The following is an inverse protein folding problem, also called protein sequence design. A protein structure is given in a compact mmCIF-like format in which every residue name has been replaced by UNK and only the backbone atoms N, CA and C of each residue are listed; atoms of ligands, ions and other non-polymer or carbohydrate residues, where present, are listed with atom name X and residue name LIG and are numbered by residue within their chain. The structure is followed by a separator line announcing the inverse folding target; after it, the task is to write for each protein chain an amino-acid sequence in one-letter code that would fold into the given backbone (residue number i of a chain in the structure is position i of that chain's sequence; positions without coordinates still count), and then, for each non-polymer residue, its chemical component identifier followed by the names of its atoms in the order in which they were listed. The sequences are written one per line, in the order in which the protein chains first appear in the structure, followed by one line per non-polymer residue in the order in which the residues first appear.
data_IF_985057736390
#
_entry.id   IF_985057736390
#
_cell.length_a   1.000
_cell.length_b   1.000
_cell.length_c   1.000
_cell.angle_alpha   90.00
_cell.angle_beta   90.00
_cell.angle_gamma   90.00
#
_symmetry.space_group_name_H-M   'P 1'
#
loop_
_entity.id
_entity.type
_entity.pdbx_description
1 polymer ?
#
# COMPACT_ATOMS: atom_id res chain seq x y z
N UNK A 1 -0.07 24.59 -0.19
CA UNK A 1 1.07 23.47 -0.40
C UNK A 1 1.37 22.34 0.62
N UNK A 2 0.91 21.43 0.43
CA UNK A 2 0.42 20.29 1.43
C UNK A 2 2.10 19.76 1.51
N UNK A 3 2.83 19.72 2.85
CA UNK A 3 3.75 19.22 2.75
C UNK A 3 4.04 17.67 2.42
N UNK A 4 5.37 17.18 1.97
CA UNK A 4 5.60 16.07 1.69
C UNK A 4 5.41 14.77 2.83
N UNK A 5 4.40 13.93 3.16
CA UNK A 5 4.53 12.71 3.72
C UNK A 5 6.00 12.29 3.54
N UNK A 6 6.86 12.50 4.12
CA UNK A 6 8.35 11.96 4.10
C UNK A 6 8.16 10.12 5.08
N UNK A 7 7.76 9.25 4.38
CA UNK A 7 8.19 8.10 5.50
C UNK A 7 9.10 7.16 5.27
N UNK A 8 9.89 7.18 6.50
CA UNK A 8 11.09 6.39 6.67
C UNK A 8 10.94 5.33 6.85
N UNK A 9 11.69 4.39 5.77
CA UNK A 9 11.60 2.82 6.45
C UNK A 9 13.47 2.21 6.23
N UNK A 10 13.02 1.22 7.55
CA UNK A 10 14.11 0.64 8.15
C UNK A 10 14.57 -0.66 7.07
N UNK A 11 15.55 -0.39 6.35
CA UNK A 11 16.09 -1.21 4.75
C UNK A 11 17.02 -2.24 5.79
N UNK A 12 17.18 -2.43 7.20
CA UNK A 12 18.40 -3.33 7.71
C UNK A 12 17.76 -5.07 7.80
N UNK A 13 19.12 -5.03 6.88
CA UNK A 13 19.20 -6.77 6.38
C UNK A 13 18.23 -6.87 5.43
N UNK A 14 17.09 -6.53 4.87
CA UNK A 14 16.55 -6.57 3.36
C UNK A 14 16.83 -6.05 2.37
N UNK A 15 16.63 -6.82 1.13
CA UNK A 15 16.43 -6.13 -0.11
C UNK A 15 15.96 -4.58 -0.19
N UNK A 16 16.38 -3.72 -1.39
CA UNK A 16 15.35 -2.62 -1.42
C UNK A 16 14.09 -3.39 -1.77
N UNK A 17 13.97 -4.15 -2.57
CA UNK A 17 12.56 -5.09 -3.05
C UNK A 17 12.05 -5.36 -2.01
N UNK A 18 12.26 -5.95 -1.08
CA UNK A 18 11.62 -6.95 -0.18
C UNK A 18 10.64 -5.40 0.65
N UNK A 19 11.79 -4.58 1.15
CA UNK A 19 11.23 -3.17 1.94
C UNK A 19 10.13 -3.15 1.27
N UNK A 20 10.45 -2.51 -0.11
CA UNK A 20 9.41 -2.22 -1.10
C UNK A 20 7.78 -3.09 -0.79
N UNK A 21 7.78 -4.14 -0.81
CA UNK A 21 7.01 -4.98 -1.02
C UNK A 21 6.37 -5.03 0.66
N UNK A 22 7.11 -4.89 1.64
CA UNK A 22 6.46 -4.68 2.78
C UNK A 22 5.91 -3.89 3.12
N UNK A 23 6.30 -2.55 2.63
CA UNK A 23 5.56 -1.24 2.45
C UNK A 23 4.03 -0.80 1.84
N UNK A 24 4.29 -1.76 0.93
CA UNK A 24 3.23 -1.61 -0.38
C UNK A 24 2.15 -2.33 0.19
N UNK A 25 2.21 -3.48 1.14
CA UNK A 25 1.34 -4.50 1.91
C UNK A 25 0.76 -3.57 2.67
N UNK A 26 1.78 -3.17 3.73
CA UNK A 26 1.10 -2.20 5.20
C UNK A 26 0.44 -1.09 4.33
N UNK A 27 0.39 -0.06 2.99
CA UNK A 27 -0.24 0.98 2.73
C UNK A 27 -1.35 0.07 2.09
N UNK A 28 -1.48 -1.18 1.96
CA UNK A 28 -3.29 -1.62 1.15
C UNK A 28 -3.79 -2.08 2.17
N UNK A 29 -3.19 -2.43 3.37
CA UNK A 29 -4.14 -2.93 4.57
C UNK A 29 -4.37 -1.52 5.69
N UNK A 30 -3.63 -0.87 5.31
CA UNK A 30 -4.09 1.14 6.07
C UNK A 30 -5.40 1.24 5.16
N UNK A 31 -5.01 1.78 3.43
CA UNK A 31 -6.09 2.20 2.72
C UNK A 31 -7.66 1.04 3.33
N UNK A 32 -7.39 -0.58 3.21
CA UNK A 32 -8.22 -1.64 3.60
C UNK A 32 -9.19 -0.96 4.71
N UNK A 33 -8.20 -1.02 6.03
CA UNK A 33 -9.08 -0.02 7.37
C UNK A 33 -9.61 1.33 7.03
N UNK A 34 -9.12 2.30 6.67
CA UNK A 34 -9.35 3.50 6.55
C UNK A 34 -11.28 3.25 5.89
N UNK A 35 -10.98 2.44 4.53
CA UNK A 35 -12.59 1.98 3.86
C UNK A 35 -13.20 1.22 4.09
N UNK A 36 -13.25 0.87 5.65
CA UNK A 36 -14.49 -0.63 5.99
C UNK A 36 -13.99 -1.58 4.96
N UNK A 37 -12.66 -1.81 4.52
CA UNK A 37 -12.44 -3.19 3.57
C UNK A 37 -13.67 -2.97 2.31
N UNK A 38 -13.95 -1.89 2.04
CA UNK A 38 -14.35 -1.65 0.74
C UNK A 38 -13.61 -1.51 -0.21
N UNK A 39 -13.03 -2.07 -1.01
CA UNK A 39 -12.05 -2.52 -2.15
C UNK A 39 -11.78 -1.62 -2.97
N UNK A 40 -13.18 -0.63 -3.32
CA UNK A 40 -13.75 0.37 -4.59
C UNK A 40 -13.06 1.46 -3.91
N UNK A 41 -13.10 1.70 -2.54
CA UNK A 41 -13.03 3.01 -1.85
C UNK A 41 -11.61 2.79 -1.07
N UNK A 42 -10.65 1.94 -1.02
CA UNK A 42 -9.33 1.36 -1.21
C UNK A 42 -8.70 1.88 -2.26
N UNK A 43 -9.33 1.55 -3.52
CA UNK A 43 -8.38 1.19 -5.06
C UNK A 43 -8.18 3.14 -4.84
N UNK A 44 -9.86 3.80 -5.25
CA UNK A 44 -9.31 4.95 -5.06
C UNK A 44 -8.94 5.77 -4.18
N UNK A 45 -8.71 5.66 -3.19
CA UNK A 45 -7.47 6.17 -2.11
C UNK A 45 -6.18 5.73 -2.24
N UNK A 46 -6.12 4.79 -2.55
CA UNK A 46 -4.72 4.12 -3.58
C UNK A 46 -4.10 5.05 -4.59
N UNK A 47 -5.17 5.82 -5.71
CA UNK A 47 -5.18 6.56 -6.76
C UNK A 47 -5.04 4.90 -7.95
N UNK A 48 -4.99 4.25 -7.55
CA UNK A 48 -5.19 2.56 -8.30
C UNK A 48 -6.47 2.11 -8.59
N UNK A 49 -6.59 1.59 -10.12
CA UNK A 49 -7.24 0.56 -10.38
C UNK A 49 -7.92 -0.76 -9.60
N UNK A 50 -9.11 -0.80 -9.72
CA UNK A 50 -9.29 -1.97 -9.08
C UNK A 50 -8.84 -3.46 -9.18
N UNK A 51 -8.46 -3.53 -10.63
CA UNK A 51 -7.76 -5.07 -10.68
C UNK A 51 -6.16 -4.64 -10.32
N UNK A 52 -5.77 -3.46 -10.58
CA UNK A 52 -4.42 -3.71 -9.91
C UNK A 52 -4.44 -3.69 -8.76
N UNK A 53 -5.61 -3.30 -7.69
CA UNK A 53 -5.71 -3.49 -6.47
C UNK A 53 -5.72 -4.99 -5.92
N UNK A 54 -6.68 -5.90 -6.57
CA UNK A 54 -6.48 -6.89 -6.65
C UNK A 54 -5.20 -7.86 -6.99
N UNK A 55 -4.75 -7.75 -7.80
CA UNK A 55 -3.51 -8.40 -8.09
C UNK A 55 -2.70 -7.87 -7.04
N UNK A 56 -2.90 -6.96 -6.14
CA UNK A 56 -1.70 -6.80 -5.60
C UNK A 56 -1.84 -7.28 -4.06
N UNK A 57 -3.21 -7.69 -3.86
CA UNK A 57 -3.66 -8.16 -2.61
C UNK A 57 -3.75 -9.97 -2.90
N UNK A 58 -3.83 -10.61 -4.09
CA UNK A 58 -3.08 -11.85 -4.12
C UNK A 58 -2.16 -12.23 -4.27
N UNK A 59 -0.62 -10.82 -4.35
CA UNK A 59 0.62 -11.20 -4.46
C UNK A 59 1.07 -10.71 -2.93
N UNK A 60 0.43 -10.84 -1.80
CA UNK A 60 0.80 -10.84 -0.53
C UNK A 60 0.89 -9.64 0.30
N UNK A 61 -0.16 -8.62 -0.38
CA UNK A 61 -0.87 -7.62 0.36
C UNK A 61 -1.45 -7.54 1.64
#
# INVERSE_FOLDING_TARGET
MSAPCVVKVDVAGKTFDEAIREFESRLIAEAMRANRYRKVGAARFLGISLDRLHRRIAKGG
#
